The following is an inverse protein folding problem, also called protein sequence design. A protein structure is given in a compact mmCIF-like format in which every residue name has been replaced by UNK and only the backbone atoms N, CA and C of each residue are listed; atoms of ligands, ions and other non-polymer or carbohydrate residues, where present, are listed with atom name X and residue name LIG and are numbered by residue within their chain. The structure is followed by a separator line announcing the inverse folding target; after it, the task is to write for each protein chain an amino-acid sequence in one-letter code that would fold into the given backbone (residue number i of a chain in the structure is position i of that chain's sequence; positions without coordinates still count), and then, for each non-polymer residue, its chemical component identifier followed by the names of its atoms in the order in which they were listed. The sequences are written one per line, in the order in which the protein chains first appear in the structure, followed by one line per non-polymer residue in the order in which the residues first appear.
data_IF_854201162511
#
_entry.id   IF_854201162511
#
_cell.length_a   1.000
_cell.length_b   1.000
_cell.length_c   1.000
_cell.angle_alpha   90.00
_cell.angle_beta   90.00
_cell.angle_gamma   90.00
#
_symmetry.space_group_name_H-M   'P 1'
#
loop_
_entity.id
_entity.type
_entity.pdbx_description
1 polymer ?
#
# COMPACT_ATOMS: atom_id res chain seq x y z
N UNK A 1 11.00 7.60 40.22
CA UNK A 1 9.45 7.50 39.52
C UNK A 1 9.78 8.36 38.43
N UNK A 2 9.83 7.48 36.90
CA UNK A 2 9.96 8.06 35.85
C UNK A 2 8.64 8.62 35.32
N UNK A 3 8.58 9.88 34.78
CA UNK A 3 7.19 10.97 35.19
C UNK A 3 6.76 10.28 33.48
N UNK A 4 5.32 10.43 33.48
CA UNK A 4 4.41 9.95 32.53
C UNK A 4 4.43 10.99 31.64
N UNK A 5 4.76 10.66 30.08
CA UNK A 5 5.07 12.11 29.40
C UNK A 5 3.09 12.95 29.08
N UNK A 6 3.05 13.70 28.79
CA UNK A 6 2.10 14.68 28.73
C UNK A 6 1.31 14.31 27.52
N UNK A 7 -0.27 13.73 27.62
CA UNK A 7 -1.03 12.82 26.15
C UNK A 7 -1.24 14.07 25.68
N UNK A 8 -0.26 14.08 23.99
CA UNK A 8 -0.76 15.18 23.41
C UNK A 8 -2.28 15.28 22.83
N UNK A 9 -2.63 17.28 23.23
CA UNK A 9 -3.83 17.42 22.98
C UNK A 9 -4.02 16.35 22.11
N UNK A 10 -5.84 16.26 21.72
CA UNK A 10 -6.39 14.89 20.16
C UNK A 10 -6.43 16.13 19.48
N UNK A 11 -6.28 17.67 19.57
CA UNK A 11 -6.31 18.29 18.31
C UNK A 11 -4.73 18.63 17.58
N UNK A 12 -3.74 18.20 18.51
CA UNK A 12 -2.59 18.36 17.64
C UNK A 12 -2.34 16.72 17.07
N UNK A 13 -3.20 15.77 17.81
CA UNK A 13 -2.90 14.63 17.08
C UNK A 13 -3.81 14.06 16.01
N UNK A 14 -4.61 14.94 15.63
CA UNK A 14 -5.94 14.85 14.64
C UNK A 14 -4.98 16.10 13.24
N UNK A 15 -4.98 17.30 13.98
CA UNK A 15 -3.84 18.09 12.99
C UNK A 15 -2.86 17.22 12.05
N UNK A 16 -1.80 16.20 12.53
CA UNK A 16 -1.22 15.71 12.34
C UNK A 16 -1.34 14.25 11.64
N UNK A 17 -2.10 13.97 11.81
CA UNK A 17 -2.72 13.04 11.10
C UNK A 17 -3.51 13.30 9.73
N UNK A 18 -4.14 14.53 9.82
CA UNK A 18 -4.29 15.11 8.74
C UNK A 18 -3.40 16.16 7.69
N UNK A 19 -2.43 16.47 8.51
CA UNK A 19 -0.99 16.59 7.46
C UNK A 19 -0.55 14.82 6.73
N UNK A 20 -0.19 14.23 7.36
CA UNK A 20 0.24 13.03 6.88
C UNK A 20 -0.62 11.96 5.92
N UNK A 21 -1.92 12.78 5.73
CA UNK A 21 -2.84 12.10 4.68
C UNK A 21 -3.06 13.51 3.63
N UNK A 22 -2.82 14.34 3.87
CA UNK A 22 -2.83 15.99 2.67
C UNK A 22 -2.72 15.51 1.43
N UNK A 23 -0.98 14.84 1.22
CA UNK A 23 -0.69 14.38 0.22
C UNK A 23 -1.71 13.47 -0.62
N UNK A 24 -2.58 12.65 -0.12
CA UNK A 24 -3.42 11.88 -0.96
C UNK A 24 -4.26 12.02 -1.67
N UNK A 25 -4.60 13.44 -1.09
CA UNK A 25 -5.56 14.50 -1.42
C UNK A 25 -5.34 15.51 -2.35
N UNK A 26 -3.98 15.96 -2.74
CA UNK A 26 -3.31 16.83 -3.97
C UNK A 26 -2.83 16.01 -4.66
N UNK A 27 -2.69 14.51 -5.25
CA UNK A 27 -1.97 13.82 -5.86
C UNK A 27 -2.68 12.69 -6.06
N UNK A 28 -4.49 13.07 -6.85
CA UNK A 28 -5.40 11.84 -7.15
C UNK A 28 -5.08 10.62 -8.00
N UNK A 29 -3.47 10.97 -8.68
CA UNK A 29 -3.37 10.25 -9.60
C UNK A 29 -1.99 9.29 -9.32
N UNK A 30 -1.55 9.75 -7.94
CA UNK A 30 -0.74 8.73 -7.12
C UNK A 30 -1.36 7.56 -6.50
N UNK A 31 -1.74 6.57 -7.43
CA UNK A 31 -2.59 5.55 -6.68
C UNK A 31 -1.41 4.44 -5.94
N UNK A 32 -2.04 3.60 -5.29
CA UNK A 32 -1.24 2.79 -4.89
C UNK A 32 -0.24 1.68 -5.57
N UNK A 33 -0.79 1.18 -6.90
CA UNK A 33 -0.27 0.09 -8.02
C UNK A 33 1.03 1.01 -8.52
N UNK A 34 1.25 2.67 -8.26
CA UNK A 34 1.81 3.43 -8.83
C UNK A 34 2.81 3.52 -7.39
N UNK A 35 2.47 3.60 -6.53
CA UNK A 35 3.82 3.36 -5.47
C UNK A 35 4.70 2.05 -5.51
N UNK A 36 4.03 1.24 -6.07
CA UNK A 36 4.13 0.14 -5.64
C UNK A 36 5.18 0.01 -6.89
N UNK A 37 5.21 0.43 -8.12
CA UNK A 37 5.79 0.87 -9.05
C UNK A 37 7.08 1.49 -8.99
N UNK A 38 6.59 2.77 -8.36
CA UNK A 38 8.33 3.56 -7.86
C UNK A 38 9.35 3.03 -6.66
N UNK A 39 8.20 2.48 -6.20
CA UNK A 39 9.23 1.16 -4.93
C UNK A 39 9.99 0.22 -5.68
N UNK A 40 9.76 -0.43 -6.70
CA UNK A 40 10.38 -1.28 -7.20
C UNK A 40 11.72 -0.86 -8.39
N UNK A 41 11.27 -0.10 -8.85
CA UNK A 41 12.23 0.85 -9.46
C UNK A 41 13.54 1.63 -8.16
N UNK A 42 13.19 2.14 -7.78
CA UNK A 42 13.62 2.65 -6.55
C UNK A 42 14.76 1.54 -5.23
N UNK A 43 13.74 0.59 -5.23
CA UNK A 43 14.21 -0.43 -3.86
C UNK A 43 14.07 -1.98 -4.55
N UNK A 44 13.92 -2.24 -5.74
CA UNK A 44 13.45 -3.47 -6.34
C UNK A 44 13.56 -4.99 -5.32
N UNK A 45 15.02 -4.76 -4.93
CA UNK A 45 15.72 -6.01 -3.99
C UNK A 45 15.21 -5.73 -2.57
N UNK A 46 14.97 -4.75 -1.84
CA UNK A 46 13.99 -4.98 -0.69
C UNK A 46 12.95 -5.32 -0.41
N UNK A 47 12.59 -6.25 0.92
CA UNK A 47 11.75 -7.15 1.06
C UNK A 47 10.47 -5.57 1.27
N UNK A 48 9.32 -6.10 0.74
CA UNK A 48 8.11 -5.63 0.62
C UNK A 48 7.13 -5.94 1.42
N UNK A 49 7.25 -7.61 1.19
CA UNK A 49 6.41 -8.48 1.86
C UNK A 49 6.75 -9.87 2.90
N UNK A 50 7.31 -10.11 4.14
CA UNK A 50 7.08 -10.78 5.07
C UNK A 50 5.97 -11.79 4.77
N UNK A 51 5.82 -13.04 5.31
CA UNK A 51 5.30 -13.87 5.67
C UNK A 51 6.06 -15.39 6.22
N UNK A 52 5.43 -16.06 7.11
CA UNK A 52 6.33 -17.26 7.82
C UNK A 52 6.54 -18.48 6.78
N UNK A 53 6.12 -18.37 5.32
CA UNK A 53 6.16 -19.24 4.10
C UNK A 53 7.08 -18.86 3.01
N UNK A 54 6.24 -16.98 2.64
CA UNK A 54 7.32 -16.52 1.62
C UNK A 54 7.90 -14.94 2.04
N UNK A 55 8.95 -14.74 1.28
CA UNK A 55 9.66 -13.07 1.39
C UNK A 55 8.94 -12.73 -0.07
N UNK A 56 8.34 -11.44 -0.21
CA UNK A 56 8.18 -10.45 -1.85
C UNK A 56 9.26 -9.44 -1.61
N UNK A 57 10.27 -9.44 -2.59
CA UNK A 57 10.63 -8.17 -3.07
C UNK A 57 9.77 -7.17 -3.28
N UNK A 58 10.00 -5.44 -3.42
CA UNK A 58 9.30 -4.91 -4.23
C UNK A 58 8.99 -4.78 -5.88
N UNK A 59 10.06 -5.41 -6.89
CA UNK A 59 9.93 -6.09 -7.80
C UNK A 59 8.96 -6.83 -7.94
N UNK A 60 9.21 -8.21 -7.32
CA UNK A 60 8.34 -9.42 -7.31
C UNK A 60 6.96 -9.65 -6.95
N UNK A 61 6.81 -8.82 -5.92
CA UNK A 61 5.33 -7.92 -5.82
C UNK A 61 4.45 -7.06 -7.51
N UNK A 62 5.70 -5.98 -7.40
CA UNK A 62 5.34 -5.66 -8.82
C UNK A 62 4.65 -6.14 -9.83
N UNK A 63 5.47 -7.38 -10.10
CA UNK A 63 5.11 -7.82 -11.10
C UNK A 63 4.27 -8.95 -10.94
N UNK A 64 3.94 -9.51 -9.20
CA UNK A 64 2.68 -10.01 -9.19
C UNK A 64 1.97 -9.33 -9.36
N UNK A 65 1.66 -8.28 -8.92
CA UNK A 65 0.39 -7.57 -9.03
C UNK A 65 -0.06 -7.01 -10.53
N UNK A 66 0.67 -6.52 -11.61
CA UNK A 66 1.27 -6.74 -12.83
C UNK A 66 0.38 -8.18 -13.32
N UNK A 67 0.90 -8.90 -13.07
CA UNK A 67 0.30 -10.10 -13.74
C UNK A 67 -1.31 -10.65 -13.59
N UNK A 68 -1.87 -10.28 -12.21
CA UNK A 68 -3.37 -10.35 -11.59
C UNK A 68 -4.17 -9.18 -12.18
N UNK A 69 -3.73 -8.06 -12.56
CA UNK A 69 -3.89 -7.09 -13.60
C UNK A 69 -4.43 -7.06 -15.04
N UNK A 70 -3.06 -7.56 -15.71
CA UNK A 70 -3.22 -8.39 -17.22
C UNK A 70 -4.41 -9.45 -16.97
N UNK A 71 -4.48 -10.31 -16.29
CA UNK A 71 -5.69 -11.11 -16.23
C UNK A 71 -7.30 -10.61 -16.33
N UNK A 72 -6.88 -9.30 -15.46
CA UNK A 72 -8.10 -8.83 -14.51
C UNK A 72 -9.02 -8.42 -15.91
N UNK A 73 -7.73 -7.46 -16.99
CA UNK A 73 -8.44 -6.70 -17.97
C UNK A 73 -8.63 -7.97 -19.28
N UNK A 74 -8.23 -8.88 -19.25
CA UNK A 74 -8.82 -10.31 -20.28
C UNK A 74 -9.72 -10.63 -19.83
N UNK A 75 -10.47 -10.72 -18.48
CA UNK A 75 -11.75 -10.92 -17.90
C UNK A 75 -12.97 -9.97 -18.82
N UNK A 76 -12.17 -8.74 -18.91
CA UNK A 76 -12.98 -7.38 -18.97
C UNK A 76 -13.11 -6.90 -18.20
N UNK A 77 -12.18 -6.74 -17.15
CA UNK A 77 -12.67 -5.97 -15.61
C UNK A 77 -12.77 -4.84 -15.81
N UNK A 78 -13.64 -3.72 -15.34
CA UNK A 78 -13.47 -2.26 -15.43
C UNK A 78 -12.89 -1.43 -14.41
N UNK A 79 -13.46 -0.42 -14.22
CA UNK A 79 -13.31 0.73 -13.88
C UNK A 79 -15.06 0.39 -13.20
N UNK A 80 -14.55 0.50 -11.41
CA UNK A 80 -16.23 0.76 -10.89
C UNK A 80 -16.93 -0.98 -10.33
N UNK A 81 -16.47 -1.45 -11.12
CA UNK A 81 -16.58 -3.10 -10.89
C UNK A 81 -16.09 -3.90 -9.17
N UNK A 82 -16.66 -4.87 -8.51
CA UNK A 82 -16.26 -5.44 -7.78
C UNK A 82 -15.60 -6.70 -7.79
N UNK A 83 -14.57 -7.18 -7.23
CA UNK A 83 -13.87 -8.73 -6.98
C UNK A 83 -13.94 -9.16 -5.85
N UNK A 84 -14.50 -10.43 -5.58
CA UNK A 84 -14.46 -11.18 -4.46
C UNK A 84 -12.85 -12.09 -4.19
N UNK A 85 -12.03 -11.73 -2.88
CA UNK A 85 -11.11 -12.31 -2.73
C UNK A 85 -11.72 -13.58 -1.19
N UNK A 86 -11.49 -14.62 -1.98
CA UNK A 86 -11.59 -16.08 -1.13
C UNK A 86 -9.96 -16.71 -1.11
N UNK A 87 -9.10 -15.82 -0.03
CA UNK A 87 -8.18 -16.68 0.00
C UNK A 87 -7.67 -16.55 1.75
N UNK A 88 -6.59 -17.82 2.15
CA UNK A 88 -5.96 -17.50 3.36
C UNK A 88 -4.64 -16.34 3.37
N UNK A 89 -4.57 -15.91 4.56
CA UNK A 89 -3.06 -15.32 4.67
C UNK A 89 -1.95 -15.85 4.34
N UNK A 90 -1.14 -15.74 3.17
CA UNK A 90 0.08 -16.52 2.63
C UNK A 90 0.86 -15.37 4.07
#
# INVERSE_FOLDING_TARGET
MPAIPPRASAAKAWLRALELTAPIASHPRRILPNVIEELAEACGEAPALLSDRERLTYRALAERSNRYARWALEQGLAKGETVCLLMPNR
#
